data_IF_695762761376
#
_entry.id   IF_695762761376
#
_cell.length_a   1.000
_cell.length_b   1.000
_cell.length_c   1.000
_cell.angle_alpha   90.00
_cell.angle_beta   90.00
_cell.angle_gamma   90.00
#
_symmetry.space_group_name_H-M   'P 1'
#
loop_
_entity.id
_entity.type
_entity.pdbx_description
1 polymer ?
#
# COMPACT_ATOMS: atom_id res chain seq x y z
N UNK A 1 -10.84 -5.29 -16.41
CA UNK A 1 -9.30 -4.88 -15.96
C UNK A 1 -8.05 -4.69 -16.75
N UNK A 2 -7.95 -3.58 -17.28
CA UNK A 2 -7.19 -3.01 -18.11
C UNK A 2 -5.72 -4.05 -18.27
N UNK A 3 -5.18 -4.76 -19.35
CA UNK A 3 -4.10 -5.18 -19.25
C UNK A 3 -3.02 -4.86 -18.58
N UNK A 4 -2.99 -3.05 -18.49
CA UNK A 4 -1.87 -2.74 -17.75
C UNK A 4 -1.93 -3.51 -16.05
N UNK A 5 -2.89 -3.26 -15.62
CA UNK A 5 -3.21 -3.74 -14.29
C UNK A 5 -3.26 -4.66 -13.95
N UNK A 6 -3.66 -5.81 -14.82
CA UNK A 6 -3.38 -7.28 -14.57
C UNK A 6 -1.83 -7.28 -14.56
N UNK A 7 -0.81 -6.75 -15.73
CA UNK A 7 0.36 -6.90 -15.52
C UNK A 7 1.12 -6.61 -13.71
N UNK A 8 0.44 -5.16 -13.65
CA UNK A 8 1.22 -4.85 -12.49
C UNK A 8 0.80 -5.83 -11.09
N UNK A 9 -0.72 -6.18 -11.15
CA UNK A 9 -0.90 -7.39 -10.28
C UNK A 9 0.17 -8.93 -10.40
N UNK A 10 0.40 -9.15 -11.90
CA UNK A 10 1.65 -10.09 -12.06
C UNK A 10 2.78 -9.75 -11.07
N UNK A 11 3.47 -8.87 -11.47
CA UNK A 11 4.56 -8.05 -11.13
C UNK A 11 4.49 -7.82 -9.22
N UNK A 12 3.40 -7.84 -8.63
CA UNK A 12 3.23 -7.74 -7.33
C UNK A 12 3.17 -9.06 -6.81
N UNK A 13 2.28 -9.84 -7.66
CA UNK A 13 2.74 -11.18 -7.06
C UNK A 13 3.76 -12.19 -7.01
N UNK A 14 4.58 -11.51 -8.01
CA UNK A 14 6.22 -12.23 -8.42
C UNK A 14 7.14 -12.26 -7.48
N UNK A 15 7.47 -10.37 -7.19
CA UNK A 15 8.37 -10.14 -6.44
C UNK A 15 7.74 -10.13 -4.86
N UNK A 16 6.68 -10.35 -4.87
CA UNK A 16 6.09 -9.92 -2.77
C UNK A 16 6.67 -11.90 -2.44
N UNK A 17 6.02 -12.65 -3.47
CA UNK A 17 6.11 -14.22 -3.12
C UNK A 17 4.72 -14.43 -2.49
N UNK A 18 3.32 -13.78 -2.56
CA UNK A 18 2.08 -13.89 -2.01
C UNK A 18 1.92 -15.07 -3.27
N UNK A 19 0.96 -15.70 -2.26
CA UNK A 19 -0.18 -16.32 -3.98
C UNK A 19 -1.02 -15.00 -4.47
N UNK A 20 -1.12 -15.56 -5.95
CA UNK A 20 -2.35 -14.56 -6.73
C UNK A 20 -3.89 -15.12 -6.25
N UNK A 21 -4.45 -13.43 -6.06
CA UNK A 21 -5.82 -13.40 -5.46
C UNK A 21 -6.70 -14.46 -6.56
N UNK A 22 -7.73 -14.62 -6.19
CA UNK A 22 -9.03 -15.33 -6.71
C UNK A 22 -9.44 -14.26 -7.28
N UNK A 23 -9.43 -12.87 -7.22
CA UNK A 23 -9.95 -11.99 -7.05
C UNK A 23 -9.36 -10.82 -7.48
N UNK A 24 -9.17 -10.02 -8.83
CA UNK A 24 -7.96 -8.85 -8.42
C UNK A 24 -8.71 -7.69 -8.25
N UNK A 25 -7.60 -6.87 -7.44
CA UNK A 25 -8.06 -5.67 -6.99
C UNK A 25 -8.39 -4.40 -8.04
N UNK A 26 -9.49 -3.08 -7.34
CA UNK A 26 -9.96 -2.68 -8.71
C UNK A 26 -8.99 -1.01 -8.16
N UNK A 27 -8.35 -0.57 -8.93
CA UNK A 27 -8.00 0.64 -9.34
C UNK A 27 -8.73 1.79 -9.49
N UNK A 28 -8.79 2.67 -8.18
CA UNK A 28 -9.98 3.72 -8.47
C UNK A 28 -8.98 5.60 -8.15
N UNK A 29 -9.13 5.78 -9.21
CA UNK A 29 -8.09 7.41 -9.29
C UNK A 29 -9.20 8.45 -8.01
N UNK A 30 -8.97 8.95 -7.34
CA UNK A 30 -9.24 10.46 -6.56
C UNK A 30 -8.31 11.57 -7.14
N UNK A 31 -9.22 12.53 -6.60
CA UNK A 31 -9.14 14.01 -6.36
C UNK A 31 -7.40 13.64 -4.89
N UNK A 32 -6.58 14.89 -4.65
CA UNK A 32 -5.69 14.87 -3.49
C UNK A 32 -6.64 14.85 -2.48
N UNK A 33 -7.52 15.68 -2.25
CA UNK A 33 -8.66 15.99 -0.68
C UNK A 33 -8.86 14.76 -0.57
N UNK A 34 -8.96 13.70 -1.46
CA UNK A 34 -9.64 12.11 -0.80
C UNK A 34 -8.64 11.57 -0.22
N UNK A 35 -7.27 11.99 -0.55
CA UNK A 35 -6.07 11.16 0.43
C UNK A 35 -5.77 12.23 1.89
N UNK A 36 -6.21 13.37 1.60
CA UNK A 36 -6.25 14.48 2.86
C UNK A 36 -7.03 14.26 3.82
N UNK A 37 -8.31 13.82 3.65
CA UNK A 37 -9.59 13.41 4.47
C UNK A 37 -9.49 12.46 5.13
N UNK A 38 -8.90 11.10 3.70
CA UNK A 38 -9.12 9.69 4.21
C UNK A 38 -7.89 9.02 5.04
N UNK A 39 -6.91 9.37 4.16
CA UNK A 39 -5.67 8.58 4.97
C UNK A 39 -4.72 9.51 6.31
N UNK A 40 -4.70 10.84 5.83
CA UNK A 40 -3.79 11.24 6.29
C UNK A 40 -5.19 12.68 7.42
N UNK A 41 -6.20 12.04 8.17
CA UNK A 41 -7.05 12.61 8.61
C UNK A 41 -7.20 14.17 9.37
N UNK A 42 -7.24 14.34 7.57
CA UNK A 42 -7.63 16.13 7.42
C UNK A 42 -6.25 17.07 7.24
N UNK A 43 -5.12 15.78 7.50
CA UNK A 43 -4.04 17.21 7.25
C UNK A 43 -2.96 16.76 6.01
N UNK A 44 -2.95 18.12 5.32
CA UNK A 44 -1.55 17.68 4.36
C UNK A 44 -1.01 16.44 4.15
N UNK A 45 -0.46 16.17 3.46
CA UNK A 45 0.71 15.03 3.17
C UNK A 45 0.70 14.82 1.61
N UNK A 46 1.48 14.30 1.19
CA UNK A 46 1.93 13.49 0.50
C UNK A 46 1.70 12.47 -0.29
N UNK A 47 0.56 11.34 0.29
CA UNK A 47 0.00 10.57 -0.27
C UNK A 47 -0.36 10.53 -1.58
N UNK A 48 -0.18 8.93 -2.01
CA UNK A 48 -0.44 9.34 -3.70
C UNK A 48 -0.47 7.98 -3.88
N UNK A 49 -0.86 6.86 -2.86
CA UNK A 49 -1.91 5.53 -3.04
C UNK A 49 -2.14 5.48 -1.25
N UNK A 50 -3.28 4.57 -1.89
CA UNK A 50 -3.92 4.11 -0.36
C UNK A 50 -4.76 2.95 -0.89
N UNK A 51 -4.08 2.12 0.49
CA UNK A 51 -5.25 0.78 0.36
C UNK A 51 -5.73 1.00 2.11
N UNK A 52 -7.16 0.94 1.99
CA UNK A 52 -7.66 0.51 3.74
C UNK A 52 -8.70 -0.84 3.83
N UNK A 53 -8.54 -1.83 2.84
CA UNK A 53 -8.98 -2.49 2.75
C UNK A 53 -10.28 -2.94 2.22
N UNK A 54 -10.74 -4.03 1.62
CA UNK A 54 -11.74 -4.61 1.01
C UNK A 54 -10.86 -4.48 -0.62
N UNK A 55 -11.61 -4.41 -1.70
CA UNK A 55 -10.96 -4.85 -2.93
C UNK A 55 -10.58 -3.54 -3.89
N UNK A 56 -10.91 -2.05 -3.40
CA UNK A 56 -10.48 -1.17 -3.87
C UNK A 56 -8.72 -0.59 -3.50
N UNK A 57 -7.80 -0.52 -4.16
CA UNK A 57 -6.86 0.78 -4.51
C UNK A 57 -7.14 2.33 -4.53
N UNK A 58 -6.51 2.89 -3.78
CA UNK A 58 -6.65 4.68 -4.45
C UNK A 58 -5.91 4.90 -5.18
N UNK A 59 -5.48 5.27 -6.18
CA UNK A 59 -4.37 6.76 -6.60
C UNK A 59 -4.52 7.92 -6.67
N UNK A 60 -4.04 9.19 -6.57
CA UNK A 60 -4.14 9.41 -7.04
C UNK A 60 -4.44 10.19 -8.39
N UNK A 61 -5.31 11.28 -8.87
CA UNK A 61 -5.79 11.14 -10.28
C UNK A 61 -4.99 11.78 -11.16
N UNK A 62 -3.65 12.71 -10.50
CA UNK A 62 -2.25 13.22 -11.36
C UNK A 62 -1.46 12.17 -11.89
N UNK A 63 -1.35 11.01 -11.02
CA UNK A 63 -0.74 9.85 -11.92
C UNK A 63 -1.20 9.34 -12.93
N UNK A 64 -0.50 8.63 -13.73
CA UNK A 64 -0.68 8.27 -15.24
C UNK A 64 0.16 7.27 -14.66
N UNK A 65 0.10 5.72 -14.55
CA UNK A 65 0.33 4.33 -14.41
C UNK A 65 0.85 3.61 -16.16
N UNK A 66 0.44 4.94 -17.05
CA UNK A 66 0.69 4.03 -18.43
C UNK A 66 1.93 4.78 -18.38
N UNK A 67 2.20 5.65 -18.51
CA UNK A 67 3.42 6.57 -19.46
C UNK A 67 4.40 6.92 -17.87
N UNK A 68 4.01 6.77 -16.49
CA UNK A 68 5.15 6.93 -15.71
C UNK A 68 5.37 5.66 -14.69
N UNK A 69 6.41 5.10 -14.98
CA UNK A 69 7.29 4.03 -14.02
C UNK A 69 6.53 4.51 -12.65
N UNK A 70 7.00 5.55 -12.05
CA UNK A 70 6.80 5.91 -10.67
C UNK A 70 5.24 5.70 -10.20
N UNK A 71 4.55 6.11 -11.18
CA UNK A 71 2.82 5.97 -10.93
C UNK A 71 2.32 4.31 -10.90
N UNK A 72 3.18 3.86 -11.66
CA UNK A 72 2.81 2.31 -11.77
C UNK A 72 3.37 1.71 -10.87
N UNK A 73 5.03 2.29 -10.46
CA UNK A 73 5.13 1.18 -8.82
C UNK A 73 4.57 1.88 -7.63
N UNK A 74 3.87 2.98 -7.85
CA UNK A 74 2.82 3.66 -6.50
C UNK A 74 1.56 2.25 -6.70
N UNK A 75 0.82 2.06 -7.84
CA UNK A 75 -0.15 0.97 -7.85
C UNK A 75 0.41 -0.56 -8.15
N UNK A 76 1.48 -1.04 -8.12
CA UNK A 76 2.27 -2.18 -7.33
C UNK A 76 2.83 -2.28 -5.93
N UNK A 77 2.93 -1.46 -5.43
CA UNK A 77 2.69 -1.22 -3.81
C UNK A 77 1.61 -1.37 -2.89
N UNK A 78 0.53 -0.51 -3.48
CA UNK A 78 -0.70 -0.51 -3.41
C UNK A 78 -1.45 -1.90 -3.19
N UNK A 79 -0.93 -2.63 -4.45
CA UNK A 79 -1.35 -4.37 -4.75
C UNK A 79 -0.73 -5.38 -3.93
N UNK A 80 0.58 -5.08 -3.39
CA UNK A 80 1.45 -5.74 -2.55
C UNK A 80 0.35 -5.65 -1.11
N UNK A 81 -0.17 -4.69 -0.55
CA UNK A 81 -1.45 -4.41 0.70
C UNK A 81 -2.06 -4.75 0.35
N UNK A 82 -3.10 -5.20 -0.90
CA UNK A 82 -3.86 -5.89 -0.82
C UNK A 82 -3.60 -7.42 -1.00
N UNK A 83 -2.47 -7.79 -1.51
CA UNK A 83 -1.99 -8.82 -1.60
C UNK A 83 -1.86 -9.80 0.35
N UNK A 84 -1.16 -8.93 0.57
CA UNK A 84 -1.51 -9.14 2.82
C UNK A 84 -2.32 -8.99 3.05
N UNK A 85 -3.20 -8.58 2.97
CA UNK A 85 -4.91 -8.47 2.94
C UNK A 85 -5.41 -10.02 2.49
N UNK A 86 -5.45 -10.58 1.13
CA UNK A 86 -5.62 -11.26 1.14
C UNK A 86 -4.93 -12.76 1.95
N UNK A 87 -4.02 -12.83 1.48
CA UNK A 87 -2.73 -13.67 2.63
C UNK A 87 -3.24 -13.61 4.15
N UNK A 88 -3.91 -12.95 4.88
CA UNK A 88 -4.36 -12.94 6.22
C UNK A 88 -6.00 -13.36 6.53
N UNK A 89 -6.40 -13.41 5.70
CA UNK A 89 -8.02 -13.60 5.46
C UNK A 89 -9.10 -12.38 6.06
N UNK A 90 -8.63 -10.88 4.93
CA UNK A 90 -8.82 -9.68 5.86
C UNK A 90 -10.66 -9.74 5.51
N UNK A 91 -11.53 -9.87 6.64
CA UNK A 91 -12.80 -9.98 6.89
C UNK A 91 -13.85 -9.01 5.90
N UNK A 92 -12.35 -7.67 5.49
CA UNK A 92 -13.16 -6.57 4.64
C UNK A 92 -13.64 -7.07 3.12
N UNK A 93 -12.63 -8.07 2.67
CA UNK A 93 -12.56 -8.57 1.61
C UNK A 93 -13.79 -9.32 1.19
N UNK A 94 -14.39 -10.08 2.06
CA UNK A 94 -16.23 -10.63 1.82
C UNK A 94 -17.10 -9.77 2.26
N UNK A 95 -17.20 -8.09 2.33
CA UNK A 95 -17.98 -6.95 2.54
C UNK A 95 -17.96 -6.75 4.07
N UNK A 96 -17.17 -7.41 5.28
CA UNK A 96 -16.78 -6.91 6.38
C UNK A 96 -16.55 -5.54 7.04
N UNK A 97 -16.33 -5.25 7.96
CA UNK A 97 -15.94 -3.86 8.43
C UNK A 97 -14.26 -3.98 7.80
N UNK A 98 -13.98 -3.05 7.15
CA UNK A 98 -12.68 -3.08 7.39
C UNK A 98 -11.44 -2.64 8.58
N UNK A 99 -10.81 -3.93 8.66
CA UNK A 99 -10.03 -3.90 10.32
C UNK A 99 -11.00 -4.36 11.59
N UNK A 100 -10.95 -5.60 11.59
CA UNK A 100 -11.44 -6.25 12.92
C UNK A 100 -10.71 -5.93 14.01
N UNK A 101 -9.22 -5.21 13.99
CA UNK A 101 -8.32 -5.04 14.75
C UNK A 101 -7.27 -3.73 14.01
N UNK A 102 -7.13 -3.08 15.00
CA UNK A 102 -5.79 -1.75 14.54
C UNK A 102 -4.36 -2.61 14.59
N UNK A 103 -3.67 -2.65 12.74
CA UNK A 103 -2.55 -3.17 13.35
C UNK A 103 -1.23 -2.78 14.32
N UNK A 104 -0.65 -3.41 15.08
CA UNK A 104 0.64 -2.87 15.72
C UNK A 104 1.48 -2.25 15.07
N UNK A 105 1.98 -1.26 15.69
CA UNK A 105 3.11 -0.77 14.91
C UNK A 105 4.09 -1.53 14.60
N UNK A 106 4.58 -2.70 14.68
CA UNK A 106 5.53 -3.55 14.03
C UNK A 106 4.91 -4.02 13.18
N UNK A 107 3.92 -4.68 12.80
CA UNK A 107 3.00 -5.22 11.65
C UNK A 107 2.76 -4.33 10.55
N UNK A 108 2.32 -2.77 10.82
CA UNK A 108 2.47 -2.33 10.10
C UNK A 108 3.40 -1.56 9.49
N UNK A 109 4.55 -1.52 10.07
CA UNK A 109 5.67 -1.10 9.93
C UNK A 109 6.29 -2.39 8.31
N UNK A 110 6.36 -3.48 9.28
CA UNK A 110 6.57 -5.06 8.42
C UNK A 110 5.93 -5.05 6.94
N UNK A 111 4.70 -4.64 7.20
CA UNK A 111 4.03 -4.25 5.80
C UNK A 111 4.38 -3.32 5.00
N UNK A 112 4.41 -2.39 5.20
CA UNK A 112 5.40 -0.87 4.39
C UNK A 112 6.82 -1.47 3.77
N UNK A 113 7.75 -2.00 4.72
CA UNK A 113 8.89 -2.73 4.85
C UNK A 113 8.56 -3.59 2.97
N UNK A 114 7.68 -4.44 3.48
CA UNK A 114 7.43 -5.63 2.48
C UNK A 114 6.98 -4.60 0.80
N UNK A 115 6.09 -3.70 0.98
CA UNK A 115 5.74 -2.68 -0.18
C UNK A 115 6.33 -2.15 -0.58
N UNK A 116 7.38 -1.32 -0.06
CA UNK A 116 8.66 -0.90 -0.44
C UNK A 116 9.53 -1.95 -1.06
N UNK A 117 10.07 -2.84 -0.47
CA UNK A 117 11.18 -3.60 -1.24
C UNK A 117 10.68 -3.72 -2.43
N UNK A 118 9.08 -4.49 -2.83
CA UNK A 118 8.76 -4.90 -3.85
C UNK A 118 8.48 -3.52 -5.33
N UNK A 119 8.17 -2.45 -4.64
CA UNK A 119 8.18 -1.25 -5.38
C UNK A 119 9.36 -0.80 -5.97
N UNK A 120 10.75 -1.23 -5.26
CA UNK A 120 12.04 -1.19 -5.44
C UNK A 120 12.41 -2.02 -6.64
N UNK A 121 11.88 -3.27 -6.52
CA UNK A 121 12.94 -4.08 -6.95
C UNK A 121 11.69 -4.20 -8.74
N UNK A 122 11.07 -3.82 -8.60
CA UNK A 122 10.13 -3.34 -9.37
C UNK A 122 10.45 -2.27 -10.56
N UNK A 123 10.97 -1.20 -9.85
CA UNK A 123 11.69 -0.42 -10.74
C UNK A 123 12.99 -0.52 -11.01
N UNK A 124 13.50 -1.09 -10.49
CA UNK A 124 14.93 -1.91 -11.02
C UNK A 124 14.71 -2.92 -12.05
N UNK A 125 13.83 -3.33 -11.84
CA UNK A 125 13.57 -4.16 -13.40
C UNK A 125 13.40 -3.43 -14.60
N UNK A 126 12.95 -2.10 -14.74
CA UNK A 126 12.80 -1.77 -15.59
C UNK A 126 14.43 -0.46 -16.22
N UNK A 127 15.19 -0.83 -15.14
CA UNK A 127 16.58 -0.34 -15.37
C UNK A 127 16.65 0.95 -14.84
N UNK A 128 15.42 1.34 -14.03
CA UNK A 128 15.68 2.78 -13.15
C UNK A 128 16.20 2.84 -11.74
N UNK A 129 16.18 4.23 -11.08
CA UNK A 129 16.27 3.68 -9.59
C UNK A 129 15.88 5.38 -8.92
N UNK A 130 14.39 4.82 -8.83
CA UNK A 130 13.70 5.86 -7.85
C UNK A 130 13.84 5.44 -6.74
N UNK A 131 14.31 6.85 -5.45
CA UNK A 131 14.00 6.66 -4.08
C UNK A 131 12.80 6.60 -3.78
N UNK A 132 12.47 5.59 -3.18
CA UNK A 132 10.97 5.20 -2.50
C UNK A 132 11.35 5.02 -1.08
N UNK A 133 10.44 4.96 -0.23
CA UNK A 133 10.40 4.47 0.87
C UNK A 133 11.31 4.94 2.01
N UNK A 134 11.81 6.22 1.64
CA UNK A 134 12.72 7.25 2.82
C UNK A 134 11.83 7.36 3.91
N UNK A 135 11.15 8.12 3.53
CA UNK A 135 9.90 8.51 4.76
C UNK A 135 10.06 7.10 6.28
N UNK A 136 10.10 5.79 5.73
CA UNK A 136 9.69 4.41 6.80
C UNK A 136 11.73 4.86 7.67
N UNK A 137 12.58 5.07 7.37
CA UNK A 137 14.05 5.33 7.84
C UNK A 137 13.87 6.13 8.82
N UNK A 138 12.38 6.87 9.70
CA UNK A 138 12.32 7.52 10.50
C UNK A 138 11.02 7.21 11.41
N UNK A 139 10.69 5.58 11.05
CA UNK A 139 9.49 5.30 11.76
C UNK A 139 10.27 4.08 12.99
N UNK A 140 9.90 4.34 13.90
CA UNK A 140 10.25 3.96 15.18
C UNK A 140 8.91 3.73 16.03
N UNK A 141 9.10 1.87 16.19
CA UNK A 141 8.15 1.48 16.99
C UNK A 141 8.21 1.19 18.37
N UNK A 142 7.94 1.96 19.35
CA UNK A 142 8.16 1.90 20.88
C UNK A 142 8.27 0.51 21.52
N UNK A 143 9.04 0.33 22.33
CA UNK A 143 9.00 -0.97 22.85
C UNK A 143 7.62 -1.18 23.74
N UNK A 144 7.00 -2.51 23.99
CA UNK A 144 5.81 -3.01 23.80
C UNK A 144 5.98 -2.58 25.53
N UNK A 145 5.05 -1.58 26.02
CA UNK A 145 5.36 -1.71 27.59
C UNK A 145 3.71 -2.34 27.74
N UNK A 146 3.95 -4.00 28.65
CA UNK A 146 2.87 -4.23 28.99
C UNK A 146 1.23 -4.06 28.55
N UNK A 147 0.75 -4.26 27.88
CA UNK A 147 -1.00 -3.90 28.12
C UNK A 147 -1.66 -2.31 27.59
N UNK A 148 -0.76 -1.69 27.19
CA UNK A 148 -1.41 -0.67 26.17
C UNK A 148 -1.34 -0.96 24.44
N UNK A 149 -2.58 -0.71 23.50
CA UNK A 149 -2.77 -1.01 22.31
C UNK A 149 -2.07 0.15 21.89
N UNK A 150 -0.60 0.05 21.52
CA UNK A 150 -0.03 1.17 20.92
C UNK A 150 -0.46 2.16 19.59
N UNK A 151 -0.99 2.97 19.20
CA UNK A 151 -1.36 3.39 18.03
C UNK A 151 -0.25 3.66 17.30
N UNK A 152 -0.39 3.61 16.03
CA UNK A 152 0.69 3.77 14.89
C UNK A 152 1.14 5.03 15.14
N UNK A 153 2.52 5.69 15.36
CA UNK A 153 2.69 6.88 14.89
C UNK A 153 2.88 7.05 13.34
N UNK A 154 1.76 7.76 12.37
CA UNK A 154 2.42 7.95 11.05
C UNK A 154 3.84 8.48 10.60
N UNK A 155 4.17 8.40 9.70
CA UNK A 155 5.39 8.75 9.52
C UNK A 155 5.93 10.20 9.26
N UNK A 156 6.92 10.63 10.24
CA UNK A 156 6.57 12.33 9.88
C UNK A 156 6.81 12.44 8.15
N UNK A 157 6.37 13.66 8.03
CA UNK A 157 5.74 14.11 6.84
C UNK A 157 6.64 15.15 6.67
#
# INVERSE_FOLDING_TARGET
MSDLYATLLSWAVTLSGYPAPAEAPVVVAKPHAFFVENACNHRECKVLGWYSGGRNLYIDETLDPEDSLFASSIVVHEMVHYLQAVARGDASLAGGAAFDSVPSCKQFVHWEFEAYAVQREYILRYGAYLPVGRAMLDVHCEPESGGAAETPVPPPR
#
